data_IF_086136898654
#
_entry.id   IF_086136898654
#
_cell.length_a   1.000
_cell.length_b   1.000
_cell.length_c   1.000
_cell.angle_alpha   90.00
_cell.angle_beta   90.00
_cell.angle_gamma   90.00
#
_symmetry.space_group_name_H-M   'P 1'
#
loop_
_entity.id
_entity.type
_entity.pdbx_description
1 polymer ?
#
# COMPACT_ATOMS: atom_id res chain seq x y z
N UNK A 1 26.13 0.64 -19.81
CA UNK A 1 24.77 1.19 -20.82
C UNK A 1 23.99 1.32 -19.49
N UNK A 2 23.76 2.45 -19.42
CA UNK A 2 22.78 2.96 -18.29
C UNK A 2 21.25 2.43 -18.51
N UNK A 3 20.59 1.40 -17.53
CA UNK A 3 19.45 1.35 -17.47
C UNK A 3 18.86 2.14 -16.59
N UNK A 4 18.96 4.03 -16.40
CA UNK A 4 18.30 4.35 -15.56
C UNK A 4 17.23 4.69 -16.18
N UNK A 5 16.08 3.82 -15.24
CA UNK A 5 14.66 4.54 -15.17
C UNK A 5 13.99 3.90 -14.37
N UNK A 6 12.68 5.02 -13.79
CA UNK A 6 12.10 4.58 -12.20
C UNK A 6 11.59 2.79 -12.51
N UNK A 7 11.58 2.53 -11.02
CA UNK A 7 11.10 1.04 -10.81
C UNK A 7 9.68 1.35 -11.24
N UNK A 8 9.36 0.79 -12.49
CA UNK A 8 7.94 0.58 -13.12
C UNK A 8 6.84 -0.10 -12.00
N UNK A 9 6.08 0.52 -10.97
CA UNK A 9 5.25 -0.45 -10.06
C UNK A 9 4.21 -0.88 -11.06
N UNK A 10 4.52 -2.36 -11.25
CA UNK A 10 3.77 -3.09 -11.87
C UNK A 10 2.24 -2.93 -11.56
N UNK A 11 1.80 -2.46 -12.11
CA UNK A 11 0.22 -1.80 -11.89
C UNK A 11 -0.43 -2.98 -12.32
N UNK A 12 -0.31 -4.40 -13.11
CA UNK A 12 -1.09 -5.63 -13.29
C UNK A 12 -0.67 -6.56 -11.92
N UNK A 13 0.34 -6.19 -10.70
CA UNK A 13 0.55 -6.73 -9.49
C UNK A 13 0.26 -6.19 -8.59
N UNK A 14 -0.57 -4.79 -8.55
CA UNK A 14 -0.96 -3.93 -7.44
C UNK A 14 -2.59 -3.42 -7.27
N UNK A 15 -2.80 -3.78 -6.44
CA UNK A 15 -4.08 -3.99 -6.14
C UNK A 15 -4.93 -2.45 -4.61
N UNK A 16 -5.92 -1.88 -5.48
CA UNK A 16 -6.66 -1.04 -4.37
C UNK A 16 -7.36 -1.53 -3.22
N UNK A 17 -7.44 -1.22 -2.27
CA UNK A 17 -8.12 -1.49 -1.06
C UNK A 17 -8.85 -0.31 -0.27
N UNK A 18 -10.11 -0.56 0.12
CA UNK A 18 -10.63 0.40 0.17
C UNK A 18 -11.71 0.18 1.70
N UNK A 19 -12.22 0.96 2.56
CA UNK A 19 -12.72 0.72 3.48
C UNK A 19 -12.06 0.01 4.90
N UNK A 20 -10.74 0.48 4.72
CA UNK A 20 -10.03 0.49 6.07
C UNK A 20 -10.28 1.56 7.46
N UNK A 21 -10.13 0.45 8.13
CA UNK A 21 -10.38 1.36 10.10
C UNK A 21 -9.38 2.37 9.90
N UNK A 22 -9.71 3.37 10.38
CA UNK A 22 -8.50 4.63 10.79
C UNK A 22 -7.41 3.85 11.85
N UNK A 23 -7.97 2.95 12.24
CA UNK A 23 -6.48 2.36 13.06
C UNK A 23 -5.86 1.36 12.08
N UNK A 24 -5.96 0.86 11.13
CA UNK A 24 -4.88 0.44 10.35
C UNK A 24 -3.90 0.75 10.18
N UNK A 25 -3.26 0.14 10.28
CA UNK A 25 -1.53 0.60 9.52
C UNK A 25 -1.15 -0.19 8.27
N UNK A 26 -0.06 -0.04 7.34
CA UNK A 26 0.59 -0.23 6.98
C UNK A 26 1.31 -2.22 6.95
N UNK A 27 1.74 -2.21 8.55
CA UNK A 27 2.27 -3.07 9.15
C UNK A 27 0.79 -4.29 9.07
N UNK A 28 -0.14 -3.33 9.32
CA UNK A 28 -1.80 -4.73 9.79
C UNK A 28 -1.53 -5.42 7.95
N UNK A 29 -1.78 -4.66 7.09
CA UNK A 29 -2.20 -4.88 5.85
C UNK A 29 -1.04 -5.93 4.78
N UNK A 30 -0.11 -5.51 5.41
CA UNK A 30 1.50 -6.47 4.83
C UNK A 30 0.98 -7.67 5.46
N UNK A 31 1.26 -7.94 6.72
CA UNK A 31 0.99 -9.31 7.40
C UNK A 31 -0.15 -9.95 6.93
N UNK A 32 -1.03 -9.67 7.46
CA UNK A 32 -2.75 -10.02 6.45
C UNK A 32 -2.48 -10.58 4.87
N UNK A 33 -2.17 -9.57 4.01
CA UNK A 33 -1.64 -9.93 2.86
C UNK A 33 -0.43 -10.67 2.28
N UNK A 34 0.63 -11.21 3.36
CA UNK A 34 1.27 -11.92 3.03
C UNK A 34 0.85 -13.52 3.32
N UNK A 35 -0.45 -13.41 3.63
CA UNK A 35 -1.04 -14.93 4.52
C UNK A 35 -1.68 -15.34 2.52
N UNK A 36 -1.83 -14.56 1.96
CA UNK A 36 -2.88 -14.25 0.06
C UNK A 36 -1.10 -14.54 -0.66
N UNK A 37 -0.09 -14.02 -0.55
CA UNK A 37 0.77 -14.48 -0.92
C UNK A 37 1.94 -13.58 -0.51
N UNK A 38 2.80 -13.21 -1.94
CA UNK A 38 4.08 -12.76 -1.53
C UNK A 38 4.10 -11.15 -1.75
N UNK A 39 4.04 -10.69 -1.01
CA UNK A 39 3.48 -8.44 -0.73
C UNK A 39 4.84 -8.48 -1.43
N UNK A 40 5.42 -7.14 -2.00
CA UNK A 40 6.55 -6.26 -2.12
C UNK A 40 6.45 -5.35 -2.01
N UNK A 41 5.23 -4.57 -2.05
CA UNK A 41 5.19 -2.92 -0.97
C UNK A 41 3.79 -2.64 -0.85
N UNK A 42 3.84 -1.90 0.17
CA UNK A 42 2.46 -1.62 1.05
C UNK A 42 2.38 -0.25 0.18
N UNK A 43 1.36 0.89 -0.21
CA UNK A 43 1.66 2.23 -0.25
C UNK A 43 0.00 2.75 0.26
N UNK A 44 0.16 3.16 1.71
CA UNK A 44 -0.84 3.53 1.91
C UNK A 44 -1.04 5.43 2.16
N UNK A 45 -1.34 5.85 1.59
CA UNK A 45 -1.77 7.56 1.46
C UNK A 45 -2.13 8.05 3.45
N UNK A 46 -1.56 8.73 4.13
CA UNK A 46 -2.14 9.57 4.89
C UNK A 46 -2.56 11.21 4.89
N UNK A 47 -2.87 11.40 5.36
CA UNK A 47 -3.61 12.82 5.56
C UNK A 47 -2.07 13.90 5.87
N UNK A 48 -1.48 14.94 5.43
CA UNK A 48 -0.27 15.27 6.47
C UNK A 48 -0.24 16.06 7.69
N UNK A 49 -1.47 16.38 7.74
CA UNK A 49 -1.77 16.54 9.09
C UNK A 49 -1.87 16.25 10.31
N UNK A 50 -2.85 15.01 9.44
CA UNK A 50 -3.36 14.00 10.88
C UNK A 50 -2.61 12.87 10.87
N UNK A 51 -1.89 12.89 10.05
CA UNK A 51 -1.17 11.59 9.61
C UNK A 51 -2.02 10.18 9.76
N UNK A 52 -3.15 10.08 9.84
CA UNK A 52 -4.17 9.33 9.45
C UNK A 52 -4.37 9.13 8.00
N UNK A 53 -4.90 7.87 7.81
CA UNK A 53 -5.24 7.55 6.76
C UNK A 53 -6.73 7.72 6.05
N UNK A 54 -7.50 8.49 5.70
CA UNK A 54 -9.09 8.30 5.38
C UNK A 54 -9.69 7.18 4.98
N UNK A 55 -10.77 5.94 6.12
CA UNK A 55 -10.50 5.05 5.02
C UNK A 55 -11.30 5.51 4.15
N UNK A 56 -11.45 5.28 2.94
CA UNK A 56 -12.25 5.65 2.22
C UNK A 56 -13.90 4.98 2.22
N UNK A 57 -14.53 5.95 2.11
CA UNK A 57 -16.33 5.53 2.86
C UNK A 57 -16.82 5.00 1.38
#
# INVERSE_FOLDING_TARGET
MTVGGVEERNQDATIYVGGLDEKTTESILWELFLQAGPVVNVHMPKDRITMQHQGLV
#
